data_IF_930828880335
#
_entry.id   IF_930828880335
#
_cell.length_a   1.000
_cell.length_b   1.000
_cell.length_c   1.000
_cell.angle_alpha   90.00
_cell.angle_beta   90.00
_cell.angle_gamma   90.00
#
_symmetry.space_group_name_H-M   'P 1'
#
loop_
_entity.id
_entity.type
_entity.pdbx_description
1 polymer ?
#
# COMPACT_ATOMS: atom_id res chain seq x y z
N UNK A 1 -16.31 -32.09 3.20
CA UNK A 1 -14.62 -31.60 2.80
C UNK A 1 -14.90 -30.14 3.13
N UNK A 2 -14.37 -29.80 4.06
CA UNK A 2 -14.39 -28.80 4.86
C UNK A 2 -13.03 -27.82 3.62
N UNK A 3 -13.87 -26.83 2.76
CA UNK A 3 -12.25 -26.11 2.25
C UNK A 3 -12.09 -25.53 3.75
N UNK A 4 -10.95 -25.49 3.34
CA UNK A 4 -10.15 -24.57 4.39
C UNK A 4 -9.70 -23.20 4.03
N UNK A 5 -11.30 -22.40 3.46
CA UNK A 5 -11.09 -21.07 3.12
C UNK A 5 -10.28 -20.03 4.00
N UNK A 6 -9.32 -19.32 2.73
CA UNK A 6 -8.12 -18.57 3.37
C UNK A 6 -8.75 -17.26 3.98
N UNK A 7 -8.64 -16.99 5.32
CA UNK A 7 -9.25 -16.14 6.27
C UNK A 7 -8.78 -14.67 5.50
N UNK A 8 -9.84 -13.94 5.20
CA UNK A 8 -9.42 -13.17 4.34
C UNK A 8 -9.69 -12.32 5.77
N UNK A 9 -8.43 -10.75 4.99
CA UNK A 9 -8.01 -10.28 6.84
C UNK A 9 -9.16 -8.98 6.56
N UNK A 10 -10.09 -8.90 7.84
CA UNK A 10 -10.84 -7.81 7.93
C UNK A 10 -10.06 -6.31 7.47
N UNK A 11 -11.25 -5.13 7.06
CA UNK A 11 -10.93 -4.11 6.97
C UNK A 11 -10.43 -3.58 8.43
N UNK A 12 -10.70 -3.76 9.58
CA UNK A 12 -10.16 -3.46 10.90
C UNK A 12 -8.35 -3.26 10.98
N UNK A 13 -8.05 -4.81 10.56
CA UNK A 13 -6.43 -5.19 10.90
C UNK A 13 -6.02 -4.77 9.65
N UNK A 14 -6.53 -4.23 8.21
CA UNK A 14 -5.54 -3.68 7.52
C UNK A 14 -5.67 -2.13 7.77
N UNK A 15 -6.91 -1.52 8.37
CA UNK A 15 -6.54 -0.06 9.32
C UNK A 15 -5.42 0.20 10.63
N UNK A 16 -5.64 -1.35 10.96
CA UNK A 16 -4.72 -1.10 11.99
C UNK A 16 -3.41 -1.19 11.76
N UNK A 17 -3.13 -1.38 10.43
CA UNK A 17 -1.93 -1.21 9.64
C UNK A 17 -1.26 0.07 9.27
N UNK A 18 -2.53 1.00 9.25
CA UNK A 18 -2.45 2.22 8.62
C UNK A 18 -2.31 2.94 9.68
N UNK A 19 -2.61 2.54 10.66
CA UNK A 19 -2.74 3.42 12.29
C UNK A 19 -1.18 3.13 12.95
N UNK A 20 -0.26 1.84 12.36
CA UNK A 20 0.45 1.79 12.66
C UNK A 20 1.94 2.91 11.31
N UNK A 21 1.56 2.92 10.82
CA UNK A 21 1.84 3.46 9.69
C UNK A 21 2.16 5.33 9.75
N UNK A 22 0.80 5.90 10.55
CA UNK A 22 0.21 6.71 10.67
C UNK A 22 1.45 7.14 12.14
N UNK A 23 1.46 6.31 13.08
CA UNK A 23 2.09 6.49 13.88
C UNK A 23 3.82 6.52 14.18
N UNK A 24 4.23 5.84 13.05
CA UNK A 24 5.46 5.59 12.57
C UNK A 24 6.20 7.14 11.64
N UNK A 25 5.09 7.34 10.82
CA UNK A 25 5.01 9.03 10.18
C UNK A 25 5.34 10.36 10.84
N UNK A 26 4.64 10.22 12.37
CA UNK A 26 3.99 10.79 13.50
C UNK A 26 5.63 10.84 14.48
N UNK A 27 6.67 9.57 14.00
CA UNK A 27 7.52 9.53 15.29
C UNK A 27 7.30 8.61 16.40
N UNK A 28 5.94 8.23 16.54
CA UNK A 28 5.32 7.32 17.98
C UNK A 28 5.87 6.08 18.02
N UNK A 29 6.25 5.61 16.88
CA UNK A 29 6.44 4.49 16.38
C UNK A 29 8.48 4.24 15.99
N UNK A 30 9.22 3.52 16.37
CA UNK A 30 10.65 3.57 15.75
C UNK A 30 10.53 2.63 15.16
N UNK A 31 11.51 2.28 13.84
CA UNK A 31 12.05 1.26 12.76
C UNK A 31 12.40 0.04 13.37
N UNK A 32 13.09 0.07 15.08
CA UNK A 32 13.22 -0.89 15.45
C UNK A 32 11.95 -1.80 16.06
N UNK A 33 10.90 -0.91 16.61
CA UNK A 33 9.47 -1.79 17.28
C UNK A 33 9.01 -2.44 15.78
N UNK A 34 8.71 -1.87 14.85
CA UNK A 34 8.76 -2.43 13.57
C UNK A 34 9.08 -3.53 13.32
N UNK A 35 10.48 -3.30 13.04
CA UNK A 35 11.17 -4.53 12.51
C UNK A 35 11.34 -5.81 13.50
N UNK A 36 10.71 -5.13 14.62
CA UNK A 36 10.70 -6.38 16.15
C UNK A 36 9.12 -6.74 15.98
N UNK A 37 8.29 -6.60 14.97
CA UNK A 37 6.94 -7.11 14.89
C UNK A 37 6.85 -8.22 14.35
N UNK A 38 6.39 -9.63 14.28
CA UNK A 38 6.57 -10.70 13.87
C UNK A 38 5.67 -10.31 12.94
N UNK A 39 6.32 -11.40 11.95
CA UNK A 39 5.78 -11.69 10.29
C UNK A 39 4.16 -13.05 10.68
N UNK A 40 3.18 -12.08 10.38
CA UNK A 40 1.95 -13.24 9.90
C UNK A 40 2.24 -13.90 8.88
N UNK A 41 2.47 -15.05 8.41
CA UNK A 41 2.47 -15.51 6.99
C UNK A 41 1.35 -14.84 6.73
N UNK A 42 1.77 -15.28 5.10
CA UNK A 42 0.43 -14.15 3.81
C UNK A 42 -0.42 -15.08 3.52
N UNK A 43 -1.45 -14.47 4.81
CA UNK A 43 -3.15 -15.29 4.54
C UNK A 43 -4.26 -14.30 3.81
N UNK A 44 -4.66 -14.29 3.13
CA UNK A 44 -5.23 -13.55 2.17
C UNK A 44 -5.31 -13.77 0.50
N UNK A 45 -6.88 -13.13 0.33
CA UNK A 45 -6.45 -13.32 -0.97
C UNK A 45 -5.78 -11.94 -2.00
N UNK A 46 -4.81 -13.18 -2.82
CA UNK A 46 -3.49 -12.30 -3.12
C UNK A 46 -4.43 -11.21 -4.51
N UNK A 47 -5.70 -11.24 -4.76
CA UNK A 47 -6.50 -10.21 -5.83
C UNK A 47 -6.59 -8.92 -5.29
N UNK A 48 -6.48 -9.24 -3.57
CA UNK A 48 -7.38 -7.73 -2.84
C UNK A 48 -5.82 -7.04 -2.71
N UNK A 49 -4.72 -7.51 -2.83
CA UNK A 49 -3.24 -6.92 -2.34
C UNK A 49 -3.42 -4.93 -2.71
N UNK A 50 -3.61 -4.74 -4.27
CA UNK A 50 -4.04 -3.45 -4.60
C UNK A 50 -5.06 -2.43 -4.17
N UNK A 51 -6.35 -3.27 -3.70
CA UNK A 51 -7.49 -2.78 -2.68
C UNK A 51 -7.00 -2.23 -1.96
N UNK A 52 -6.35 -3.61 -0.48
CA UNK A 52 -5.93 -3.33 0.57
C UNK A 52 -4.52 -2.00 0.45
N UNK A 53 -4.09 -2.53 -0.46
CA UNK A 53 -2.79 -0.90 -0.18
C UNK A 53 -4.02 0.03 -0.66
N UNK A 54 -4.66 0.47 -1.41
CA UNK A 54 -5.61 1.31 -1.45
C UNK A 54 -6.33 2.11 -0.22
N UNK A 55 -6.93 0.59 0.73
CA UNK A 55 -7.35 1.18 1.67
C UNK A 55 -6.59 1.85 2.52
N UNK A 56 -5.54 1.17 3.43
CA UNK A 56 -4.51 1.82 3.87
C UNK A 56 -4.30 3.29 3.71
N UNK A 57 -4.35 3.70 2.20
CA UNK A 57 -3.72 5.26 1.94
C UNK A 57 -4.97 5.92 2.08
N UNK A 58 -6.34 5.33 1.36
CA UNK A 58 -7.56 6.37 2.37
C UNK A 58 -7.60 6.73 3.62
N UNK A 59 -7.11 5.05 4.41
CA UNK A 59 -7.09 5.67 5.93
C UNK A 59 -5.75 6.79 7.14
N UNK A 60 -4.80 6.91 6.27
CA UNK A 60 -3.75 7.75 6.21
C UNK A 60 -4.27 8.72 5.83
N UNK A 61 -5.23 9.51 4.73
CA UNK A 61 -5.76 10.32 4.05
C UNK A 61 -7.04 11.14 4.53
N UNK A 62 -7.82 9.98 5.60
CA UNK A 62 -9.03 10.53 6.61
C UNK A 62 -9.85 9.80 5.50
N UNK A 63 -9.77 9.18 4.57
CA UNK A 63 -11.06 9.00 3.78
C UNK A 63 -11.49 7.04 4.14
N UNK A 64 -13.00 7.84 4.00
CA UNK A 64 -13.25 6.58 4.72
C UNK A 64 -14.03 5.48 3.10
N UNK A 65 -13.39 3.77 3.43
CA UNK A 65 -13.46 3.04 2.72
C UNK A 65 -13.31 1.61 3.06
N UNK A 66 -13.63 0.46 2.19
CA UNK A 66 -13.68 -0.73 2.47
C UNK A 66 -13.01 -1.49 1.68
N UNK A 67 -12.31 -2.60 1.29
CA UNK A 67 -11.75 -3.41 1.05
C UNK A 67 -12.69 -3.76 -0.42
N UNK A 68 -13.67 -4.11 -0.27
CA UNK A 68 -14.68 -4.36 -1.18
C UNK A 68 -15.34 -3.49 -1.74
N UNK A 69 -15.35 -2.40 -1.58
CA UNK A 69 -16.21 -1.04 -2.07
C UNK A 69 -14.84 -0.96 -2.96
N UNK A 70 -13.71 -0.20 -2.90
CA UNK A 70 -12.48 -0.56 -3.28
C UNK A 70 -12.19 -1.63 -4.44
N UNK A 71 -12.26 -3.02 -4.29
CA UNK A 71 -12.04 -3.75 -5.27
C UNK A 71 -13.14 -3.48 -6.43
N UNK A 72 -14.40 -2.88 -5.95
CA UNK A 72 -15.41 -3.20 -6.74
C UNK A 72 -15.39 -1.55 -7.71
N UNK A 73 -15.01 -0.88 -7.09
CA UNK A 73 -14.28 0.48 -7.67
C UNK A 73 -13.20 0.58 -8.85
N UNK A 74 -11.97 -0.24 -8.20
CA UNK A 74 -11.07 -0.43 -9.02
C UNK A 74 -11.55 -1.58 -10.27
N UNK A 75 -12.02 -2.33 -10.17
CA UNK A 75 -12.71 -3.34 -11.48
C UNK A 75 -11.66 -4.61 -11.14
N UNK A 76 -11.30 -4.84 -9.82
CA UNK A 76 -10.54 -6.24 -9.19
C UNK A 76 -11.59 -7.21 -9.90
N UNK A 77 -10.62 -8.21 -11.22
CA UNK A 77 -11.54 -9.14 -11.27
C UNK A 77 -10.13 -10.93 -10.73
N UNK A 78 -10.68 -11.97 -11.15
CA UNK A 78 -9.92 -13.27 -11.01
C UNK A 78 -8.43 -12.57 -11.29
N UNK A 79 -7.71 -11.74 -12.32
CA UNK A 79 -6.37 -11.71 -12.07
C UNK A 79 -5.80 -11.26 -11.52
N UNK A 80 -6.43 -10.05 -10.48
CA UNK A 80 -6.16 -9.20 -9.84
C UNK A 80 -6.55 -7.81 -10.11
N UNK A 81 -5.68 -6.51 -10.06
CA UNK A 81 -6.12 -4.98 -10.24
C UNK A 81 -5.35 -4.92 -11.01
N UNK A 82 -5.71 -3.32 -11.56
CA UNK A 82 -4.23 -2.70 -11.81
C UNK A 82 -4.38 -1.44 -11.83
N UNK A 83 -3.07 -0.67 -12.02
CA UNK A 83 -2.90 0.74 -11.59
C UNK A 83 -3.89 1.55 -11.70
N UNK A 84 -4.15 1.79 -13.32
CA UNK A 84 -5.23 2.45 -13.67
C UNK A 84 -6.54 2.30 -12.86
N UNK A 85 -7.03 0.87 -12.76
CA UNK A 85 -8.26 0.54 -11.92
C UNK A 85 -8.12 1.61 -10.63
N UNK A 86 -6.91 1.18 -9.73
CA UNK A 86 -6.65 1.98 -8.82
C UNK A 86 -7.11 3.20 -8.63
N UNK A 87 -5.77 3.97 -9.32
CA UNK A 87 -6.45 5.53 -9.63
C UNK A 87 -7.80 5.63 -9.81
N UNK A 88 -8.52 5.12 -10.56
CA UNK A 88 -9.72 5.17 -10.78
C UNK A 88 -10.60 5.09 -9.29
N UNK A 89 -10.18 4.17 -8.76
CA UNK A 89 -11.16 3.86 -7.40
C UNK A 89 -10.71 5.08 -6.23
N UNK A 90 -9.16 5.05 -6.47
CA UNK A 90 -8.65 6.32 -5.44
C UNK A 90 -9.56 7.64 -5.86
N UNK A 91 -9.49 8.38 -6.93
CA UNK A 91 -10.47 9.27 -7.34
C UNK A 91 -11.65 9.26 -6.95
N UNK A 92 -12.88 8.34 -7.07
CA UNK A 92 -13.99 7.92 -6.92
C UNK A 92 -13.45 8.17 -4.92
N UNK A 93 -13.08 7.83 -4.64
CA UNK A 93 -13.22 8.12 -2.81
C UNK A 93 -12.36 9.41 -2.51
N UNK A 94 -12.11 10.71 -3.46
CA UNK A 94 -11.42 11.95 -3.30
C UNK A 94 -9.71 11.63 -2.65
N UNK A 95 -9.17 10.36 -3.25
CA UNK A 95 -7.87 10.94 -3.27
C UNK A 95 -7.22 10.32 -4.75
N UNK A 96 -6.43 11.85 -5.23
CA UNK A 96 -5.69 11.87 -6.04
C UNK A 96 -4.51 11.01 -6.47
N UNK A 97 -4.61 9.93 -7.04
CA UNK A 97 -3.22 9.30 -7.11
C UNK A 97 -2.44 9.64 -8.55
N UNK A 98 -1.35 9.71 -8.99
CA UNK A 98 -0.87 9.56 -9.93
C UNK A 98 0.29 8.49 -10.74
N UNK A 99 0.26 7.76 -11.35
CA UNK A 99 1.08 6.86 -11.98
C UNK A 99 2.43 7.18 -12.09
N UNK A 100 3.56 7.15 -11.80
CA UNK A 100 5.12 7.40 -12.17
C UNK A 100 6.09 6.04 -12.47
N UNK A 101 6.60 6.14 -13.31
CA UNK A 101 8.04 5.23 -13.79
C UNK A 101 8.85 5.91 -12.97
N UNK A 102 8.97 5.64 -11.56
CA UNK A 102 10.37 6.49 -11.06
C UNK A 102 11.52 5.94 -10.20
N UNK A 103 12.44 6.28 -9.42
CA UNK A 103 13.55 5.85 -8.45
C UNK A 103 13.41 5.45 -7.14
N UNK A 104 14.29 5.00 -6.36
CA UNK A 104 14.14 4.77 -5.13
C UNK A 104 14.07 5.96 -4.20
N UNK A 105 15.15 7.07 -5.36
CA UNK A 105 15.68 8.34 -4.59
C UNK A 105 14.45 9.68 -4.63
N UNK A 106 13.72 9.20 -5.93
CA UNK A 106 12.56 10.43 -5.94
C UNK A 106 11.78 9.56 -4.99
N UNK A 107 11.49 8.54 -4.60
CA UNK A 107 10.14 8.69 -3.74
C UNK A 107 11.25 8.79 -2.17
N UNK A 108 11.97 8.69 -1.97
CA UNK A 108 12.71 8.86 -0.73
C UNK A 108 13.13 10.59 -0.73
N UNK A 109 12.79 11.27 -1.71
CA UNK A 109 12.91 12.93 -1.96
C UNK A 109 11.51 13.49 -1.69
N UNK A 110 10.33 12.12 -2.20
CA UNK A 110 8.99 12.49 -2.04
C UNK A 110 8.67 12.98 -0.63
N UNK A 111 9.07 11.38 -0.10
CA UNK A 111 8.69 11.51 1.44
C UNK A 111 7.40 11.58 1.82
N UNK A 112 6.85 10.71 0.56
CA UNK A 112 5.14 10.36 1.34
C UNK A 112 4.58 8.78 0.91
N UNK A 113 3.41 8.13 1.86
CA UNK A 113 3.09 7.02 1.33
C UNK A 113 3.08 6.55 -0.38
N UNK A 114 3.17 5.72 -0.73
CA UNK A 114 2.83 5.36 -1.81
C UNK A 114 2.78 3.63 -2.13
N UNK A 115 1.77 3.48 -2.79
CA UNK A 115 2.01 2.20 -3.76
C UNK A 115 2.51 2.01 -4.80
N UNK A 116 2.99 0.29 -4.67
CA UNK A 116 4.31 0.45 -5.58
C UNK A 116 3.84 -1.02 -6.17
N UNK A 117 4.59 -1.72 -7.69
CA UNK A 117 3.96 -2.51 -8.08
C UNK A 117 5.27 -3.56 -8.00
N UNK A 118 5.29 -4.26 -7.76
CA UNK A 118 6.47 -5.88 -7.55
C UNK A 118 6.37 -6.28 -8.72
N UNK A 119 7.75 -7.21 -8.83
CA UNK A 119 7.55 -8.14 -10.04
C UNK A 119 6.74 -9.12 -10.36
N UNK A 120 6.70 -9.59 -9.00
CA UNK A 120 5.50 -10.63 -8.86
C UNK A 120 4.11 -10.33 -9.36
N UNK A 121 3.62 -9.41 -9.91
CA UNK A 121 2.41 -8.84 -9.56
C UNK A 121 1.60 -8.84 -8.42
N UNK A 122 2.19 -8.13 -7.72
CA UNK A 122 2.04 -7.77 -6.22
C UNK A 122 2.32 -6.22 -5.79
N UNK A 123 0.90 -5.78 -5.33
CA UNK A 123 1.26 -4.51 -4.88
C UNK A 123 1.46 -4.66 -3.46
N UNK A 124 2.68 -3.39 -2.75
CA UNK A 124 2.78 -3.32 -1.60
C UNK A 124 2.65 -1.80 -1.54
N UNK A 125 2.29 -1.37 0.01
CA UNK A 125 2.80 -0.02 0.34
C UNK A 125 4.05 0.48 0.98
N UNK A 126 5.11 1.33 0.26
CA UNK A 126 6.06 2.09 0.42
C UNK A 126 5.39 3.60 1.79
N UNK A 127 5.34 3.30 2.75
CA UNK A 127 5.27 4.16 3.74
C UNK A 127 6.50 5.54 3.82
N UNK A 128 7.55 4.97 3.57
CA UNK A 128 8.87 5.62 3.93
C UNK A 128 9.88 5.33 3.28
N UNK A 129 10.69 5.66 2.30
CA UNK A 129 12.19 5.45 1.75
C UNK A 129 12.91 5.71 2.20
N UNK A 130 14.07 5.72 2.47
CA UNK A 130 15.14 6.37 3.55
C UNK A 130 16.62 5.49 2.89
N UNK A 131 17.78 6.02 3.27
CA UNK A 131 18.85 6.20 2.64
C UNK A 131 19.34 4.30 2.18
N UNK A 132 19.17 3.35 3.21
CA UNK A 132 19.76 2.42 2.56
C UNK A 132 18.41 1.32 3.16
N UNK A 133 17.74 1.99 3.14
CA UNK A 133 15.51 0.68 3.69
C UNK A 133 14.56 1.50 3.62
N UNK A 134 13.77 0.81 3.33
CA UNK A 134 12.41 1.14 3.21
C UNK A 134 11.69 0.43 4.14
N UNK A 135 10.62 1.63 4.65
CA UNK A 135 9.36 0.72 5.52
C UNK A 135 8.16 0.71 4.64
N UNK A 136 7.78 -0.79 4.64
CA UNK A 136 6.90 -0.99 3.62
C UNK A 136 5.85 -1.26 4.52
N UNK A 137 4.59 -1.64 3.92
CA UNK A 137 3.59 -2.44 4.42
C UNK A 137 3.11 -3.52 3.23
N UNK A 138 3.36 -4.86 3.25
CA UNK A 138 3.01 -5.89 2.44
C UNK A 138 1.88 -6.73 3.10
N UNK A 139 0.06 -6.02 2.66
CA UNK A 139 -1.05 -6.64 3.06
C UNK A 139 -1.61 -7.69 2.85
N UNK A 140 -2.01 -8.57 3.54
CA UNK A 140 -2.88 -8.18 4.87
C UNK A 140 -2.42 -7.61 6.22
N UNK A 141 -1.13 -8.25 6.39
CA UNK A 141 -0.80 -8.01 7.95
C UNK A 141 0.83 -7.99 7.91
N UNK A 142 1.44 -7.18 7.36
CA UNK A 142 2.60 -7.50 7.29
C UNK A 142 3.48 -5.92 7.01
N UNK A 143 4.08 -5.62 8.10
CA UNK A 143 4.56 -4.52 8.29
C UNK A 143 6.04 -4.63 8.10
N UNK A 144 7.18 -4.31 7.24
CA UNK A 144 8.49 -4.33 7.96
C UNK A 144 9.61 -3.48 7.16
N UNK A 145 10.64 -3.45 8.09
CA UNK A 145 11.86 -2.39 7.25
C UNK A 145 12.85 -3.24 6.67
N UNK A 146 12.87 -3.14 5.28
CA UNK A 146 13.75 -3.38 3.93
C UNK A 146 14.95 -3.12 3.94
N UNK A 147 15.79 -3.44 3.82
CA UNK A 147 17.48 -3.03 2.89
C UNK A 147 16.69 -2.61 1.79
N UNK A 148 17.60 -1.39 0.92
CA UNK A 148 17.27 -1.01 0.15
C UNK A 148 17.20 -1.55 -1.60
N UNK A 149 19.00 -2.49 -1.31
CA UNK A 149 18.67 -3.69 -2.00
C UNK A 149 18.10 -4.46 -2.12
N UNK A 150 17.53 -5.13 -1.33
CA UNK A 150 16.65 -6.03 -1.25
C UNK A 150 14.97 -6.30 -1.90
N UNK A 151 14.90 -4.20 -1.42
CA UNK A 151 13.43 -3.85 -2.08
C UNK A 151 13.74 -3.38 -4.04
N UNK A 152 14.63 -2.94 -3.70
CA UNK A 152 15.54 -2.67 -5.63
C UNK A 152 15.18 -3.87 -6.24
N UNK A 153 15.64 -5.15 -5.75
CA UNK A 153 15.84 -6.40 -6.81
C UNK A 153 14.46 -6.72 -7.38
N UNK A 154 13.14 -6.35 -5.96
CA UNK A 154 12.04 -7.26 -6.31
C UNK A 154 10.92 -5.93 -7.04
N UNK A 155 11.32 -4.67 -7.29
CA UNK A 155 10.05 -3.39 -7.45
C UNK A 155 10.20 -3.17 -9.18
N UNK A 156 9.14 -3.11 -10.07
CA UNK A 156 9.32 -2.69 -10.88
C UNK A 156 9.62 -1.12 -11.47
N UNK A 157 10.17 -0.56 -10.11
CA UNK A 157 10.50 1.15 -10.79
C UNK A 157 9.00 2.04 -10.98
N UNK A 158 7.48 1.33 -10.78
CA UNK A 158 6.33 2.11 -10.90
C UNK A 158 5.64 2.30 -9.45
N UNK A 159 5.38 3.47 -9.27
CA UNK A 159 5.02 3.57 -8.05
C UNK A 159 3.11 4.40 -8.47
N UNK A 160 2.28 4.23 -7.41
CA UNK A 160 0.79 5.61 -7.53
C UNK A 160 1.38 6.37 -6.18
N UNK A 161 1.12 7.55 -6.58
CA UNK A 161 1.69 8.57 -5.48
C UNK A 161 0.62 9.19 -5.74
N UNK A 162 0.55 9.56 -4.40
CA UNK A 162 -0.55 10.85 -3.96
C UNK A 162 0.08 12.29 -4.35
N UNK A 163 -1.08 13.35 -4.78
CA UNK A 163 -0.92 14.29 -5.46
C UNK A 163 -1.70 15.21 -4.99
N UNK A 164 -0.89 16.46 -4.58
CA UNK A 164 -2.12 17.73 -3.77
C UNK A 164 -3.65 17.17 -4.90
N UNK A 165 -4.35 17.36 -4.61
CA UNK A 165 -5.84 18.18 -5.21
C UNK A 165 -5.93 19.89 -5.64
N UNK A 166 -4.98 19.63 -6.67
CA UNK A 166 -4.80 21.18 -7.12
C UNK A 166 -6.12 21.55 -7.10
N UNK A 167 -6.86 22.82 -6.25
CA UNK A 167 -8.44 23.75 -6.88
C UNK A 167 -8.13 23.70 -8.15
N UNK A 168 -8.25 23.77 -9.15
CA UNK A 168 -9.27 24.75 -10.30
C UNK A 168 -8.17 24.16 -11.06
N UNK A 169 -8.07 24.76 -12.72
CA UNK A 169 -8.60 23.91 -14.23
C UNK A 169 -7.24 23.77 -15.16
N UNK A 170 -6.86 23.39 -15.42
CA UNK A 170 -5.82 23.37 -16.82
C UNK A 170 -6.39 23.78 -17.61
#
# INVERSE_FOLDING_TARGET
MRVIGAVEASDDEIRSLADLAQQYLEGKVSEAQLAARRRSPPSGDKRLCGPQCLLILCHLHGLDASTKELARLAGTDETGTTMYGLVQAAQSKGLKLRGHSTTYDDLRSRGVPAIVHMQEAHFIVVVRALDNRAVVIDPPLHVAVVPKGDFMSSWRGEALIPSPIADGPQ
#
